data_IF_415723554273
#
_entry.id   IF_415723554273
#
_cell.length_a   1.000
_cell.length_b   1.000
_cell.length_c   1.000
_cell.angle_alpha   90.00
_cell.angle_beta   90.00
_cell.angle_gamma   90.00
#
_symmetry.space_group_name_H-M   'P 1'
#
loop_
_entity.id
_entity.type
_entity.pdbx_description
1 polymer ?
#
# COMPACT_ATOMS: atom_id res chain seq x y z
N UNK A 1 -1.43 14.46 8.58
CA UNK A 1 -1.34 13.36 8.31
C UNK A 1 -0.90 12.59 6.83
N UNK A 2 0.13 11.99 6.62
CA UNK A 2 0.35 11.52 5.67
C UNK A 2 0.05 10.20 4.71
N UNK A 3 -0.10 9.87 3.66
CA UNK A 3 -0.15 8.32 3.17
C UNK A 3 1.61 7.76 2.68
N UNK A 4 1.39 6.71 3.30
CA UNK A 4 3.14 5.60 2.75
C UNK A 4 2.18 4.91 2.27
N UNK A 5 3.08 4.35 1.14
CA UNK A 5 2.79 3.19 0.16
C UNK A 5 3.81 1.96 0.23
N UNK A 6 3.34 1.07 0.33
CA UNK A 6 4.05 0.08 -0.05
C UNK A 6 4.06 -1.14 -1.00
N UNK A 7 4.50 -1.38 -1.90
CA UNK A 7 3.94 -1.71 -3.59
C UNK A 7 4.53 -2.72 -3.39
N UNK A 8 4.89 -3.74 -4.09
CA UNK A 8 4.82 -4.86 -5.03
C UNK A 8 5.81 -4.54 -6.45
N UNK A 9 5.85 -3.28 -7.17
CA UNK A 9 6.49 -2.61 -8.19
C UNK A 9 6.89 -1.51 -8.62
N UNK A 10 8.27 -1.24 -8.92
CA UNK A 10 8.53 0.15 -9.02
C UNK A 10 7.84 0.84 -9.68
N UNK A 11 7.35 0.45 -10.92
CA UNK A 11 6.19 1.48 -11.47
C UNK A 11 4.71 2.21 -10.74
N UNK A 12 4.51 1.22 -9.99
CA UNK A 12 3.24 1.97 -8.75
C UNK A 12 4.35 3.05 -8.03
N UNK A 13 5.05 2.50 -7.65
CA UNK A 13 5.78 3.83 -6.52
C UNK A 13 5.82 5.04 -7.00
N UNK A 14 6.41 5.00 -8.51
CA UNK A 14 7.27 5.76 -9.03
C UNK A 14 5.79 6.99 -9.41
N UNK A 15 4.40 6.57 -9.91
CA UNK A 15 3.49 7.49 -9.90
C UNK A 15 2.84 7.87 -8.82
N UNK A 16 3.18 7.01 -7.97
CA UNK A 16 2.59 7.70 -6.36
C UNK A 16 3.27 8.63 -5.80
N UNK A 17 4.44 8.75 -6.07
CA UNK A 17 5.82 9.65 -5.94
C UNK A 17 5.21 11.14 -6.30
N UNK A 18 4.97 10.50 -7.84
CA UNK A 18 4.41 11.60 -8.87
C UNK A 18 3.13 12.47 -8.30
N UNK A 19 2.56 11.79 -7.64
CA UNK A 19 1.39 12.30 -6.72
C UNK A 19 1.61 12.96 -5.32
N UNK A 20 2.95 13.11 -5.10
CA UNK A 20 3.31 13.15 -3.82
C UNK A 20 3.08 12.12 -2.77
N UNK A 21 3.01 11.03 -2.89
CA UNK A 21 3.03 10.23 -2.07
C UNK A 21 4.02 9.15 -1.98
N UNK A 22 4.98 9.02 -1.22
CA UNK A 22 6.50 8.31 -0.93
C UNK A 22 6.23 7.20 -0.15
N UNK A 23 6.65 6.14 -0.33
CA UNK A 23 6.81 4.58 0.00
C UNK A 23 8.00 3.70 -0.39
N UNK A 24 7.98 2.78 -0.60
CA UNK A 24 8.80 1.37 -0.09
C UNK A 24 8.53 0.56 -1.61
N UNK A 25 9.51 -0.31 -2.37
CA UNK A 25 9.09 -1.45 -3.00
C UNK A 25 10.00 -2.47 -2.07
N UNK A 26 8.66 -3.64 -1.84
CA UNK A 26 9.13 -4.66 -1.21
C UNK A 26 8.76 -6.02 -1.75
N UNK A 27 9.17 -7.06 -1.73
CA UNK A 27 8.48 -8.61 -2.51
C UNK A 27 8.54 -9.85 -0.87
N UNK A 28 9.22 -9.69 -0.37
CA UNK A 28 9.20 -10.83 0.73
C UNK A 28 8.74 -10.57 1.65
N UNK A 29 7.87 -11.55 2.37
CA UNK A 29 7.12 -11.92 3.72
C UNK A 29 8.07 -10.73 4.66
N UNK A 30 9.11 -10.70 4.94
CA UNK A 30 9.87 -10.24 6.23
C UNK A 30 10.00 -8.58 5.82
N UNK A 31 10.26 -8.14 4.65
CA UNK A 31 10.30 -6.97 3.87
C UNK A 31 9.28 -6.24 4.58
N UNK A 32 7.63 -7.15 3.62
CA UNK A 32 6.43 -6.52 3.90
C UNK A 32 6.15 -6.49 5.18
N UNK A 33 6.80 -7.04 6.34
CA UNK A 33 6.41 -7.28 7.64
C UNK A 33 7.23 -5.38 8.48
N UNK A 34 8.21 -5.77 7.89
CA UNK A 34 9.30 -4.68 8.63
C UNK A 34 8.69 -3.17 8.05
N UNK A 35 8.37 -3.20 6.26
CA UNK A 35 8.48 -2.22 5.55
C UNK A 35 6.32 -1.51 6.83
N UNK A 36 6.08 -2.43 7.09
CA UNK A 36 4.69 -2.22 7.65
C UNK A 36 4.75 -1.81 9.17
N UNK A 37 5.25 -2.11 9.74
CA UNK A 37 5.84 -1.98 11.24
C UNK A 37 6.60 -0.38 11.25
N UNK A 38 7.29 -0.49 10.35
CA UNK A 38 7.83 0.85 10.24
C UNK A 38 6.86 2.21 9.79
N UNK A 39 5.76 1.75 9.32
CA UNK A 39 5.31 2.83 8.70
C UNK A 39 4.29 2.64 9.91
N UNK A 40 3.73 1.95 10.66
CA UNK A 40 2.74 1.98 11.68
C UNK A 40 3.23 2.94 13.09
N UNK A 41 4.84 2.73 12.88
CA UNK A 41 5.79 3.74 14.04
C UNK A 41 5.44 4.88 13.94
N UNK A 42 5.49 5.14 12.41
CA UNK A 42 5.78 7.09 12.25
C UNK A 42 4.54 7.29 12.62
N UNK A 43 4.25 8.18 13.63
CA UNK A 43 2.80 9.00 13.86
C UNK A 43 2.13 9.75 12.55
N UNK A 44 3.28 10.32 12.00
CA UNK A 44 2.62 11.41 10.96
C UNK A 44 1.79 10.19 9.59
N UNK A 45 2.07 9.22 9.29
CA UNK A 45 1.45 8.27 9.00
C UNK A 45 0.38 8.04 9.10
N UNK A 46 -0.98 8.09 8.52
CA UNK A 46 -2.32 8.56 8.77
C UNK A 46 -2.89 6.93 7.80
N UNK A 47 -2.47 6.87 6.76
CA UNK A 47 -3.04 6.05 5.80
C UNK A 47 -1.93 5.03 5.26
N UNK A 48 -1.69 3.61 5.32
CA UNK A 48 -1.15 2.69 4.22
C UNK A 48 -2.04 2.06 2.82
N UNK A 49 -1.29 1.72 2.12
CA UNK A 49 -1.85 1.61 0.97
C UNK A 49 -0.78 0.69 0.15
N UNK A 50 -1.18 -0.38 0.12
CA UNK A 50 -0.79 -1.49 0.11
C UNK A 50 -1.42 -2.06 -1.47
N UNK A 51 -0.48 -2.22 -2.24
CA UNK A 51 -0.68 -2.88 -3.78
C UNK A 51 -1.67 -4.77 -3.26
N UNK A 52 -2.54 -5.09 -3.98
CA UNK A 52 -3.50 -5.92 -3.62
C UNK A 52 -2.64 -7.24 -3.49
N UNK A 53 -1.82 -7.43 -4.02
CA UNK A 53 -0.76 -8.16 -4.65
C UNK A 53 -0.38 -9.00 -3.21
N UNK A 54 -0.34 -8.44 -2.06
CA UNK A 54 0.02 -8.51 -0.88
C UNK A 54 -0.57 -9.10 0.38
N UNK A 55 -1.71 -9.13 -0.06
CA UNK A 55 -3.44 -9.47 -0.08
C UNK A 55 -3.90 -10.80 -0.03
N UNK A 56 -3.15 -10.93 -1.57
CA UNK A 56 -3.18 -12.62 -2.05
C UNK A 56 -2.24 -13.26 -1.70
N UNK A 57 -1.14 -12.50 -1.50
CA UNK A 57 0.06 -13.83 -1.63
C UNK A 57 -0.17 -14.10 0.35
N UNK A 58 -0.17 -12.84 0.71
CA UNK A 58 -0.02 -13.11 2.28
C UNK A 58 -1.40 -12.78 3.51
N UNK A 59 -1.99 -13.21 2.49
CA UNK A 59 -3.62 -12.86 3.54
C UNK A 59 -3.58 -12.78 5.17
N UNK A 60 -2.55 -13.64 5.57
CA UNK A 60 -2.78 -13.80 7.20
C UNK A 60 -2.30 -13.15 7.66
N UNK A 61 -0.53 -12.43 7.36
CA UNK A 61 -0.25 -11.03 8.00
C UNK A 61 -0.97 -9.95 7.64
N UNK A 62 -1.71 -9.64 6.62
CA UNK A 62 -2.70 -8.63 6.34
C UNK A 62 -3.67 -8.75 6.99
N UNK A 63 -4.17 -10.17 7.46
CA UNK A 63 -5.52 -10.02 8.05
C UNK A 63 -5.46 -9.55 9.32
N UNK A 64 -4.16 -10.11 9.85
CA UNK A 64 -3.64 -9.72 11.24
C UNK A 64 -3.28 -8.38 11.91
N UNK A 65 -2.42 -7.88 10.87
CA UNK A 65 -2.25 -6.35 11.10
C UNK A 65 -3.53 -5.32 10.85
N UNK A 66 -4.70 -5.86 10.45
CA UNK A 66 -6.14 -5.09 10.20
C UNK A 66 -6.82 -5.40 11.63
N UNK A 67 -6.87 -6.67 11.96
CA UNK A 67 -7.49 -6.97 13.04
C UNK A 67 -6.67 -6.32 14.45
N UNK A 68 -5.21 -6.31 14.95
CA UNK A 68 -4.82 -5.87 15.51
C UNK A 68 -4.83 -4.61 15.72
N UNK A 69 -4.59 -3.33 14.80
CA UNK A 69 -5.36 -1.61 14.83
C UNK A 69 -5.98 -1.34 13.87
N UNK A 70 -6.60 -0.67 14.37
CA UNK A 70 -7.56 0.76 13.40
C UNK A 70 -6.88 1.84 13.04
N UNK A 71 -5.87 2.11 13.97
CA UNK A 71 -4.91 3.27 13.27
C UNK A 71 -3.50 2.84 12.76
N UNK A 72 -2.73 2.99 11.78
CA UNK A 72 -3.41 3.82 10.70
C UNK A 72 -4.47 3.18 10.06
N UNK A 73 -4.52 3.76 9.06
CA UNK A 73 -5.81 2.72 7.95
C UNK A 73 -4.97 2.35 6.87
N UNK A 74 -5.35 1.18 6.77
CA UNK A 74 -4.50 -0.15 5.97
C UNK A 74 -5.84 -0.53 4.65
N UNK A 75 -5.36 0.35 3.39
CA UNK A 75 -5.79 0.13 1.94
C UNK A 75 -5.47 -0.08 0.76
N UNK A 76 -6.02 -1.30 0.70
CA UNK A 76 -5.50 -1.85 -0.81
C UNK A 76 -5.54 -1.47 -2.03
N UNK A 77 -5.01 -1.30 -3.05
CA UNK A 77 -5.09 -0.40 -4.29
C UNK A 77 -4.81 -1.71 -5.03
N UNK A 78 -5.30 -1.02 -6.71
CA UNK A 78 -5.41 -2.43 -7.25
C UNK A 78 -3.71 -2.71 -8.09
N UNK A 79 -3.50 -3.95 -7.78
CA UNK A 79 -2.03 -4.08 -9.11
C UNK A 79 -1.90 -4.02 -10.24
N UNK A 80 -0.82 -3.33 -10.79
CA UNK A 80 -1.06 -2.93 -12.23
C UNK A 80 -1.21 -4.14 -13.04
N UNK A 81 -0.64 -5.07 -12.98
CA UNK A 81 -0.63 -6.44 -13.58
C UNK A 81 -1.63 -7.74 -13.47
N UNK A 82 -2.44 -7.72 -12.27
CA UNK A 82 -3.45 -9.01 -11.95
C UNK A 82 -5.08 -8.87 -12.45
N UNK A 83 -5.62 -7.22 -12.58
CA UNK A 83 -7.06 -7.23 -12.22
C UNK A 83 -7.35 -6.97 -14.06
N UNK A 84 -6.63 -6.78 -15.34
CA UNK A 84 -6.59 -6.29 -16.53
C UNK A 84 -7.48 -4.83 -16.51
N UNK A 85 -7.42 -4.28 -15.57
CA UNK A 85 -7.99 -3.12 -15.65
C UNK A 85 -7.38 -1.68 -16.76
N UNK A 86 -7.73 -0.85 -16.79
CA UNK A 86 -7.01 0.61 -16.99
C UNK A 86 -5.63 0.91 -16.29
N UNK A 87 -4.91 1.82 -17.01
CA UNK A 87 -3.38 2.18 -16.66
C UNK A 87 -4.02 3.40 -15.40
N UNK A 88 -5.21 3.95 -16.15
CA UNK A 88 -5.74 5.35 -15.20
C UNK A 88 -6.74 4.88 -13.70
N UNK A 89 -7.02 3.96 -13.42
CA UNK A 89 -7.74 3.05 -12.53
C UNK A 89 -7.25 3.62 -11.56
N UNK A 90 -5.89 3.65 -10.51
CA UNK A 90 -5.16 4.05 -9.75
C UNK A 90 -5.47 5.26 -9.55
N UNK A 91 -4.95 6.14 -10.36
CA UNK A 91 -5.41 7.74 -10.71
C UNK A 91 -6.94 7.73 -10.14
N UNK A 92 -7.73 7.60 -10.89
CA UNK A 92 -8.95 7.88 -10.78
C UNK A 92 -9.51 7.19 -9.11
N UNK A 93 -8.43 6.24 -8.60
CA UNK A 93 -8.81 5.66 -7.37
C UNK A 93 -8.47 6.89 -6.23
N UNK A 94 -7.15 6.88 -6.56
CA UNK A 94 -6.34 8.07 -5.28
C UNK A 94 -7.29 9.43 -5.37
N UNK A 95 -8.13 9.79 -6.74
CA UNK A 95 -8.98 11.30 -7.01
C UNK A 95 -10.28 10.85 -5.85
N UNK A 96 -10.69 9.41 -6.40
CA UNK A 96 -11.78 9.37 -5.28
C UNK A 96 -11.66 9.27 -3.94
N UNK A 97 -10.88 9.08 -3.64
CA UNK A 97 -10.45 9.10 -1.59
C UNK A 97 -10.27 9.92 -0.66
N UNK A 98 -9.67 10.84 -2.21
CA UNK A 98 -9.41 12.33 -1.72
C UNK A 98 -10.52 13.54 -1.47
#
# INVERSE_FOLDING_TARGET
MKMYLISDNVDTLTGMRLAGVDGIVVHEREELRTAIENAMNDKAVGVILLTEKFGREFPDLIDEIKLERTMPLLIEIPDRHGTGRKKDFITSYVNEAI
#
